data_IF_853096902248
#
_entry.id   IF_853096902248
#
_cell.length_a   1.000
_cell.length_b   1.000
_cell.length_c   1.000
_cell.angle_alpha   90.00
_cell.angle_beta   90.00
_cell.angle_gamma   90.00
#
_symmetry.space_group_name_H-M   'P 1'
#
loop_
_entity.id
_entity.type
_entity.pdbx_description
1 polymer ?
#
# COMPACT_ATOMS: atom_id res chain seq x y z
N UNK A 1 -46.35 6.27 -5.13
CA UNK A 1 -44.85 7.23 -4.25
C UNK A 1 -44.13 5.91 -4.20
N UNK A 2 -42.75 6.54 -5.36
CA UNK A 2 -41.86 6.34 -6.23
C UNK A 2 -40.83 4.78 -4.84
N UNK A 3 -40.96 3.87 -5.74
CA UNK A 3 -40.05 2.41 -5.67
C UNK A 3 -38.43 3.00 -5.68
N UNK A 4 -37.57 2.71 -4.77
CA UNK A 4 -36.11 2.97 -5.33
C UNK A 4 -35.64 1.85 -6.34
N UNK A 5 -35.32 2.70 -7.39
CA UNK A 5 -34.88 1.40 -8.41
C UNK A 5 -33.94 0.94 -8.61
N UNK A 6 -33.23 0.79 -7.35
CA UNK A 6 -31.70 0.69 -7.15
C UNK A 6 -31.66 -0.88 -6.28
N UNK A 7 -31.08 -2.14 -6.46
CA UNK A 7 -30.65 -3.31 -5.53
C UNK A 7 -29.73 -2.87 -4.61
N UNK A 8 -29.39 -2.48 -3.48
CA UNK A 8 -28.70 -2.60 -2.99
C UNK A 8 -27.52 -3.96 -3.08
N UNK A 9 -26.71 -3.43 -4.33
CA UNK A 9 -25.71 -4.68 -4.22
C UNK A 9 -25.18 -4.63 -2.50
N UNK A 10 -24.81 -6.23 -2.38
CA UNK A 10 -24.66 -6.59 -1.01
C UNK A 10 -22.88 -6.34 -1.04
N UNK A 11 -22.68 -5.35 0.18
CA UNK A 11 -21.66 -4.41 0.47
C UNK A 11 -20.40 -6.15 0.17
N UNK A 12 -19.77 -5.73 -0.66
CA UNK A 12 -18.22 -6.39 -0.45
C UNK A 12 -17.69 -5.85 0.66
N UNK A 13 -17.71 -7.27 2.13
CA UNK A 13 -16.79 -7.01 3.05
C UNK A 13 -16.06 -5.78 3.01
N UNK A 14 -15.98 -4.32 3.64
CA UNK A 14 -15.54 -3.20 3.32
C UNK A 14 -13.96 -3.81 3.64
N UNK A 15 -12.90 -3.94 2.69
CA UNK A 15 -11.36 -4.18 3.16
C UNK A 15 -11.17 -3.43 4.23
N UNK A 16 -10.52 -4.41 5.25
CA UNK A 16 -9.55 -3.78 6.73
C UNK A 16 -8.70 -3.21 6.19
N UNK A 17 -8.58 -2.37 5.50
CA UNK A 17 -7.35 -1.48 5.34
C UNK A 17 -6.10 -1.89 6.19
N UNK A 18 -6.41 -1.74 7.56
CA UNK A 18 -5.58 -1.95 8.74
C UNK A 18 -4.69 -3.60 8.45
N UNK A 19 -5.69 -4.62 8.36
CA UNK A 19 -5.31 -5.39 8.46
C UNK A 19 -4.75 -5.97 6.89
N UNK A 20 -4.77 -4.95 6.48
CA UNK A 20 -4.13 -5.33 4.91
C UNK A 20 -2.34 -5.03 5.19
N UNK A 21 -2.78 -3.24 5.69
CA UNK A 21 -1.36 -2.64 5.80
C UNK A 21 -0.02 -3.72 6.75
N UNK A 22 -0.86 -4.43 7.94
CA UNK A 22 -0.42 -5.45 8.89
C UNK A 22 0.49 -6.68 8.30
N UNK A 23 -0.15 -7.11 7.02
CA UNK A 23 -0.23 -8.26 6.64
C UNK A 23 0.88 -7.96 5.29
N UNK A 24 1.08 -6.74 4.85
CA UNK A 24 1.93 -6.42 4.17
C UNK A 24 3.51 -5.96 4.26
N UNK A 25 3.41 -5.86 5.55
CA UNK A 25 4.39 -5.38 6.56
C UNK A 25 5.95 -6.39 5.95
N UNK A 26 5.70 -7.54 6.44
CA UNK A 26 7.08 -8.71 5.86
C UNK A 26 7.08 -8.87 4.63
N UNK A 27 6.35 -8.50 3.69
CA UNK A 27 6.70 -8.13 2.19
C UNK A 27 7.36 -6.45 1.64
N UNK A 28 7.01 -5.88 2.69
CA UNK A 28 7.69 -4.93 2.46
C UNK A 28 8.82 -4.31 1.81
N UNK A 29 10.46 -5.07 1.75
CA UNK A 29 11.82 -5.27 1.46
C UNK A 29 11.25 -5.61 0.23
N UNK A 30 10.40 -6.21 -0.42
CA UNK A 30 10.08 -6.69 -1.75
C UNK A 30 9.53 -6.04 -2.21
N UNK A 31 8.39 -5.23 -1.73
CA UNK A 31 7.57 -4.19 -2.16
C UNK A 31 8.58 -3.05 -2.45
N UNK A 32 9.21 -2.73 -1.48
CA UNK A 32 9.95 -1.95 -2.11
C UNK A 32 11.17 -1.59 -3.07
N UNK A 33 11.29 -2.89 -3.07
CA UNK A 33 12.14 -3.15 -4.36
C UNK A 33 12.15 -3.53 -5.70
N UNK A 34 10.33 -3.27 -5.46
CA UNK A 34 9.87 -3.48 -7.10
C UNK A 34 9.06 -1.88 -7.28
N UNK A 35 8.66 -1.53 -5.84
CA UNK A 35 8.01 0.21 -6.13
C UNK A 35 9.17 1.49 -6.40
N UNK A 36 10.57 0.84 -6.03
CA UNK A 36 11.29 2.03 -5.92
C UNK A 36 12.56 1.69 -5.80
N UNK A 37 12.99 0.97 -7.03
CA UNK A 37 14.45 0.52 -7.75
C UNK A 37 15.24 1.19 -7.50
N UNK A 38 15.16 2.62 -7.45
CA UNK A 38 16.50 3.19 -7.35
C UNK A 38 16.87 3.35 -5.90
N UNK A 39 16.62 2.72 -4.70
CA UNK A 39 16.43 2.84 -3.75
C UNK A 39 17.27 1.13 -3.41
N UNK A 40 17.78 1.63 -2.18
CA UNK A 40 18.91 0.40 -1.48
C UNK A 40 18.32 0.36 0.26
N UNK A 41 18.23 -0.65 0.80
CA UNK A 41 18.35 -1.22 1.61
C UNK A 41 19.58 -0.72 2.83
N UNK A 42 19.53 0.25 3.82
CA UNK A 42 19.89 0.35 4.78
C UNK A 42 19.62 -0.17 6.62
N UNK A 43 20.00 -0.97 7.08
CA UNK A 43 19.61 -1.45 8.13
C UNK A 43 18.16 -1.95 8.13
N UNK A 44 17.41 -0.83 9.02
CA UNK A 44 15.40 -1.41 8.92
C UNK A 44 14.92 -0.16 8.00
N UNK A 45 15.67 0.70 7.05
CA UNK A 45 15.15 1.13 6.51
C UNK A 45 14.98 1.38 5.01
N UNK A 46 14.38 1.49 3.90
CA UNK A 46 14.46 1.48 2.74
C UNK A 46 14.97 2.72 2.57
N UNK A 47 15.80 3.30 1.35
CA UNK A 47 16.50 4.72 1.41
C UNK A 47 16.41 4.90 -0.72
N UNK A 48 15.99 6.17 -0.57
CA UNK A 48 15.39 6.14 -2.52
C UNK A 48 15.60 7.82 -2.42
N UNK A 49 15.52 8.41 -3.36
CA UNK A 49 15.29 10.03 -3.89
C UNK A 49 14.07 10.15 -3.86
N UNK A 50 12.99 9.52 -4.56
CA UNK A 50 11.21 9.93 -4.04
C UNK A 50 10.67 8.51 -4.22
N UNK A 51 9.16 8.93 -4.28
CA UNK A 51 8.32 8.11 -4.06
C UNK A 51 8.11 7.54 -5.65
N UNK A 52 8.63 8.38 -6.73
CA UNK A 52 9.16 7.89 -8.49
C UNK A 52 10.23 6.41 -8.42
N UNK A 53 10.88 6.47 -7.06
CA UNK A 53 12.06 5.57 -7.39
C UNK A 53 13.36 6.21 -7.80
N UNK A 54 13.35 7.11 -7.98
CA UNK A 54 15.08 7.44 -8.12
C UNK A 54 15.86 7.03 -7.33
N UNK A 55 16.88 6.98 -7.93
CA UNK A 55 18.50 7.33 -6.54
C UNK A 55 18.20 8.40 -5.63
N UNK A 56 18.71 8.09 -4.47
CA UNK A 56 19.07 9.61 -3.51
C UNK A 56 18.56 9.02 -2.26
N UNK A 57 18.35 9.87 -1.51
CA UNK A 57 18.47 9.78 0.12
C UNK A 57 17.11 10.53 0.50
N UNK A 58 16.56 10.99 -0.01
CA UNK A 58 15.11 12.03 0.40
C UNK A 58 14.25 11.36 0.76
N UNK A 59 13.66 10.14 0.33
CA UNK A 59 13.17 9.23 0.46
C UNK A 59 12.95 8.09 1.26
N UNK A 60 12.47 7.66 2.39
CA UNK A 60 12.58 6.59 3.48
C UNK A 60 11.47 5.93 3.83
N UNK A 61 11.21 4.88 4.00
CA UNK A 61 10.60 3.74 4.53
C UNK A 61 11.10 2.77 5.35
N UNK A 62 10.41 3.02 6.52
CA UNK A 62 10.66 2.10 7.77
C UNK A 62 10.23 0.62 7.47
N UNK A 63 11.07 -0.04 7.40
CA UNK A 63 10.53 -1.57 7.14
C UNK A 63 10.35 -2.48 7.72
N UNK A 64 10.41 -1.98 9.30
CA UNK A 64 9.81 -2.53 10.62
C UNK A 64 8.32 -2.11 11.03
N UNK A 65 7.75 -0.85 10.64
CA UNK A 65 6.51 0.40 10.78
C UNK A 65 5.94 0.39 9.85
N UNK A 66 5.98 0.25 8.01
CA UNK A 66 5.62 0.99 7.18
C UNK A 66 5.73 2.25 6.93
N UNK A 67 6.03 3.05 8.09
CA UNK A 67 5.87 4.48 7.67
C UNK A 67 6.48 5.19 6.72
N UNK A 68 6.61 5.74 6.38
CA UNK A 68 7.53 6.39 5.29
C UNK A 68 7.59 8.30 5.13
N UNK A 69 8.44 8.80 4.76
CA UNK A 69 8.34 10.23 4.73
C UNK A 69 9.66 10.30 3.23
N UNK A 70 8.78 11.84 2.25
CA UNK A 70 9.84 12.15 0.79
C UNK A 70 9.97 13.32 2.22
N UNK A 71 11.02 13.57 2.39
CA UNK A 71 11.79 14.86 2.75
C UNK A 71 11.74 15.68 1.99
N UNK A 72 12.03 15.58 0.46
CA UNK A 72 11.96 16.56 -0.43
C UNK A 72 10.94 17.19 -1.27
N UNK A 73 10.00 16.52 -1.08
CA UNK A 73 8.70 16.28 -1.57
C UNK A 73 7.51 16.69 -0.29
N UNK A 74 7.72 16.64 0.80
CA UNK A 74 7.50 17.01 2.34
C UNK A 74 6.23 16.05 2.05
N UNK A 75 6.22 14.94 1.80
CA UNK A 75 4.94 14.26 1.80
C UNK A 75 5.27 13.10 2.87
N UNK A 76 4.44 12.21 3.65
CA UNK A 76 4.81 11.46 4.75
C UNK A 76 3.25 10.22 4.60
N UNK A 77 3.66 9.06 4.99
CA UNK A 77 2.25 8.01 5.49
C UNK A 77 2.78 7.20 6.69
N UNK A 78 2.04 6.96 7.06
CA UNK A 78 1.52 5.76 8.32
C UNK A 78 2.10 4.40 8.24
N UNK A 79 1.99 3.87 6.91
CA UNK A 79 1.63 2.50 7.18
C UNK A 79 1.87 1.84 5.12
N UNK A 80 1.81 0.75 5.12
CA UNK A 80 2.53 -0.01 3.65
C UNK A 80 1.27 0.71 3.01
N UNK A 81 -0.15 0.64 3.01
CA UNK A 81 -0.95 1.03 2.01
C UNK A 81 -1.14 2.45 1.76
N UNK A 82 -0.42 3.37 2.63
CA UNK A 82 -0.74 4.61 2.43
C UNK A 82 0.75 4.98 1.13
N UNK A 83 2.01 4.14 1.50
CA UNK A 83 3.17 4.02 0.48
C UNK A 83 2.45 3.79 -0.61
N UNK A 84 2.01 2.34 -0.97
CA UNK A 84 1.52 1.64 -2.04
C UNK A 84 0.47 3.23 -2.87
N UNK A 85 -0.29 3.98 -1.88
CA UNK A 85 -0.87 4.54 -2.63
C UNK A 85 -0.37 6.19 -2.91
N UNK A 86 0.93 6.19 -2.57
CA UNK A 86 1.41 7.52 -3.07
C UNK A 86 2.09 6.85 -4.21
N UNK A 87 2.67 5.90 -4.18
CA UNK A 87 3.77 5.66 -5.67
C UNK A 87 2.66 5.18 -6.58
N UNK A 88 1.67 5.07 -6.11
CA UNK A 88 0.76 4.63 -7.64
C UNK A 88 -0.20 5.35 -7.83
N UNK A 89 0.17 6.85 -7.29
CA UNK A 89 -1.08 7.71 -7.14
C UNK A 89 -2.69 7.18 -7.24
N UNK A 90 -2.73 5.89 -6.23
CA UNK A 90 -3.88 5.40 -6.06
C UNK A 90 -4.52 6.09 -4.85
N UNK A 91 -5.92 5.73 -4.20
CA UNK A 91 -6.93 6.10 -2.75
C UNK A 91 -6.05 4.98 -2.12
N UNK A 92 -6.59 5.47 -0.84
CA UNK A 92 -6.17 4.03 0.34
C UNK A 92 -6.97 2.96 -0.29
N UNK A 93 -7.95 2.61 -0.53
CA UNK A 93 -8.83 2.39 -0.83
C UNK A 93 -8.72 1.22 -1.76
N UNK A 94 -8.19 1.64 -3.32
CA UNK A 94 -7.22 1.16 -4.18
C UNK A 94 -5.99 0.09 -4.24
N UNK A 95 -5.31 1.05 -3.00
CA UNK A 95 -4.06 0.62 -2.77
C UNK A 95 -4.15 -0.30 -1.58
N UNK A 96 -5.27 -0.47 -0.81
CA UNK A 96 -5.59 -1.59 -0.44
C UNK A 96 -6.38 -3.01 -0.70
N UNK A 97 -6.67 -2.46 -1.62
CA UNK A 97 -7.85 -3.66 -2.36
C UNK A 97 -6.45 -4.50 -3.49
N UNK A 98 -5.94 -3.50 -3.88
CA UNK A 98 -4.47 -4.59 -4.94
C UNK A 98 -3.59 -5.36 -4.05
N UNK A 99 -3.01 -4.64 -2.82
CA UNK A 99 -2.47 -5.19 -1.58
C UNK A 99 -2.91 -6.73 -1.30
N UNK A 100 -4.05 -6.45 -0.65
CA UNK A 100 -5.05 -7.85 -0.54
C UNK A 100 -5.20 -8.90 -1.26
N UNK A 101 -5.17 -8.14 -3.12
CA UNK A 101 -5.27 -9.24 -4.23
C UNK A 101 -3.40 -9.72 -4.03
N UNK A 102 -2.43 -9.07 -3.77
CA UNK A 102 -1.54 -8.99 -4.18
C UNK A 102 -0.95 -10.88 -2.90
N UNK A 103 -1.66 -10.10 -2.01
CA UNK A 103 -1.18 -11.40 -0.32
C UNK A 103 -2.62 -12.37 -0.71
N UNK A 104 -3.26 -12.22 -1.09
CA UNK A 104 -4.13 -13.72 -1.28
C UNK A 104 -5.60 -13.36 -0.12
N UNK A 105 -5.15 -12.19 0.49
CA UNK A 105 -6.45 -10.93 1.70
C UNK A 105 -7.72 -11.59 0.55
N UNK A 106 -8.04 -11.30 -0.57
CA UNK A 106 -8.89 -11.21 -1.37
C UNK A 106 -10.15 -12.18 -1.13
N UNK A 107 -11.23 -12.48 -0.25
CA UNK A 107 -12.14 -13.74 0.15
C UNK A 107 -12.08 -14.73 -0.87
N UNK A 108 -11.95 -15.99 -0.33
CA UNK A 108 -12.05 -17.32 -0.76
C UNK A 108 -13.44 -17.63 -1.49
N UNK A 109 -13.12 -17.31 -3.16
CA UNK A 109 -13.60 -18.14 -3.63
C UNK A 109 -13.27 -18.88 -4.82
N UNK A 110 -12.96 -20.23 -4.21
CA UNK A 110 -12.49 -21.10 -5.24
C UNK A 110 -13.28 -22.65 -4.36
N UNK A 111 -14.54 -22.10 -5.08
CA UNK A 111 -15.07 -23.59 -4.37
C UNK A 111 -14.38 -25.22 -4.81
N UNK A 112 -14.10 -26.17 -3.97
CA UNK A 112 -13.60 -27.25 -4.38
C UNK A 112 -14.49 -28.30 -3.86
#
# INVERSE_FOLDING_TARGET
MSAHPFPRHGAAPRLDIAAVARAALPHLPELCRRWLPGGKQIGAEWTCGSLAGEPGASCRVNLRTGRWADFAAGQKGGDVVSLAAAVHRLTQAEAAERLAQMLGMGGANHGR
#
